data_IF_908221272269
#
_entry.id   IF_908221272269
#
_cell.length_a   1.000
_cell.length_b   1.000
_cell.length_c   1.000
_cell.angle_alpha   90.00
_cell.angle_beta   90.00
_cell.angle_gamma   90.00
#
_symmetry.space_group_name_H-M   'P 1'
#
loop_
_entity.id
_entity.type
_entity.pdbx_description
1 polymer ?
#
# COMPACT_ATOMS: atom_id res chain seq x y z
N UNK A 1 -1.59 3.55 8.97
CA UNK A 1 -1.69 2.07 8.63
C UNK A 1 -1.40 1.40 6.87
N UNK A 2 -2.34 1.86 5.85
CA UNK A 2 -2.46 0.84 4.96
C UNK A 2 -1.39 2.00 4.23
N UNK A 3 -1.33 2.94 4.39
CA UNK A 3 0.05 3.21 3.95
C UNK A 3 1.67 2.73 4.38
N UNK A 4 1.41 2.37 5.67
CA UNK A 4 2.50 1.85 6.16
C UNK A 4 2.97 0.39 5.48
N UNK A 5 1.64 -0.31 5.13
CA UNK A 5 2.02 -1.49 4.04
C UNK A 5 1.84 -1.40 2.85
N UNK A 6 1.62 -0.32 2.48
CA UNK A 6 2.22 0.25 0.39
C UNK A 6 3.27 0.17 0.31
N UNK A 7 3.71 0.99 1.34
CA UNK A 7 5.49 1.92 1.24
C UNK A 7 6.14 0.63 1.06
N UNK A 8 5.91 -0.43 2.49
CA UNK A 8 7.13 -1.92 2.15
C UNK A 8 6.77 -2.40 1.34
N UNK A 9 5.74 -2.17 0.39
CA UNK A 9 6.12 -3.38 -1.08
C UNK A 9 6.41 -2.35 -1.99
N UNK A 10 6.06 -1.31 -2.02
CA UNK A 10 5.94 0.05 -3.08
C UNK A 10 7.45 0.84 -3.42
N UNK A 11 8.64 0.83 -2.42
CA UNK A 11 9.89 1.65 -2.76
C UNK A 11 10.75 0.82 -3.11
N UNK A 12 10.33 -1.09 -3.11
CA UNK A 12 11.47 -1.57 -3.43
C UNK A 12 10.87 -2.32 -4.96
N UNK A 13 9.68 -2.30 -5.11
CA UNK A 13 9.15 -2.68 -6.15
C UNK A 13 9.68 -2.83 -7.78
N UNK A 14 10.19 -1.41 -8.00
CA UNK A 14 10.44 -0.78 -9.32
C UNK A 14 12.39 -1.86 -9.41
N UNK A 15 13.00 -1.81 -8.48
CA UNK A 15 14.15 -2.60 -8.16
C UNK A 15 13.91 -3.76 -8.30
N UNK A 16 13.11 -4.57 -7.67
CA UNK A 16 13.09 -6.00 -7.98
C UNK A 16 12.46 -6.43 -8.99
N UNK A 17 11.40 -5.52 -9.99
CA UNK A 17 10.96 -5.94 -11.24
C UNK A 17 12.14 -5.93 -12.03
N UNK A 18 13.39 -4.70 -12.35
CA UNK A 18 14.15 -4.69 -13.41
C UNK A 18 15.49 -5.96 -12.77
N UNK A 19 15.63 -5.90 -11.59
CA UNK A 19 16.62 -6.83 -11.12
C UNK A 19 16.15 -8.65 -11.39
N UNK A 20 14.79 -9.17 -10.81
CA UNK A 20 14.60 -10.40 -10.51
C UNK A 20 13.99 -10.41 -11.61
N UNK A 21 13.09 -9.80 -12.56
CA UNK A 21 12.17 -10.24 -13.66
C UNK A 21 12.47 -9.66 -14.77
N UNK A 22 13.56 -9.20 -14.80
CA UNK A 22 14.41 -8.63 -15.83
C UNK A 22 13.99 -7.75 -16.68
N UNK A 23 12.69 -6.91 -16.34
CA UNK A 23 11.88 -6.00 -16.73
C UNK A 23 12.82 -5.06 -17.39
N UNK A 24 12.23 -4.63 -18.81
CA UNK A 24 12.52 -3.39 -19.03
C UNK A 24 12.68 -1.95 -18.61
N UNK A 25 12.98 -1.07 -17.99
CA UNK A 25 13.10 0.12 -17.40
C UNK A 25 11.76 0.88 -17.73
N UNK A 26 11.31 0.84 -19.09
CA UNK A 26 9.80 1.19 -18.80
C UNK A 26 8.72 0.27 -18.49
N UNK A 27 8.84 -0.79 -18.65
CA UNK A 27 8.16 -1.70 -17.99
C UNK A 27 7.57 -1.99 -16.71
N UNK A 28 8.67 -1.80 -16.53
CA UNK A 28 9.01 -1.86 -14.87
C UNK A 28 8.58 -0.12 -13.99
N UNK A 29 9.07 0.44 -14.63
CA UNK A 29 7.81 2.11 -14.72
C UNK A 29 6.21 2.18 -14.46
N UNK A 30 6.32 1.57 -15.98
CA UNK A 30 4.86 1.50 -15.75
C UNK A 30 4.06 0.76 -15.15
N UNK A 31 4.51 -0.64 -14.44
CA UNK A 31 4.01 -1.46 -13.47
C UNK A 31 3.67 -1.14 -12.08
N UNK A 32 4.92 -0.47 -11.93
CA UNK A 32 5.06 0.69 -10.56
C UNK A 32 4.03 1.84 -10.77
N UNK A 33 3.96 2.39 -11.44
CA UNK A 33 3.08 3.87 -11.79
C UNK A 33 1.55 2.87 -11.91
N UNK A 34 1.09 1.46 -12.58
CA UNK A 34 -0.18 0.82 -12.44
C UNK A 34 -0.93 0.93 -11.05
N UNK A 35 -0.79 0.95 -9.92
CA UNK A 35 -1.42 1.17 -9.03
C UNK A 35 -1.69 2.19 -8.66
N UNK A 36 -0.92 3.32 -8.79
CA UNK A 36 -1.71 4.60 -8.58
C UNK A 36 -2.59 5.25 -9.58
N UNK A 37 -2.28 4.37 -11.33
CA UNK A 37 -3.39 4.88 -12.08
C UNK A 37 -4.69 4.07 -11.47
N UNK A 38 -4.67 2.68 -11.19
CA UNK A 38 -5.88 2.36 -10.98
C UNK A 38 -6.67 2.51 -9.47
N UNK A 39 -6.13 3.19 -8.48
CA UNK A 39 -6.40 3.78 -7.39
C UNK A 39 -6.70 4.90 -7.33
N UNK A 40 -6.72 5.70 -8.30
CA UNK A 40 -7.25 7.07 -8.81
C UNK A 40 -8.86 7.01 -9.80
N UNK A 41 -8.80 6.18 -10.68
CA UNK A 41 -9.98 5.71 -11.49
C UNK A 41 -11.04 4.74 -10.29
N UNK A 42 -10.46 3.99 -9.41
CA UNK A 42 -11.38 2.98 -8.20
C UNK A 42 -11.50 3.96 -7.56
N UNK A 43 -10.52 5.29 -7.04
CA UNK A 43 -11.30 6.51 -6.26
C UNK A 43 -12.80 7.45 -6.81
N UNK A 44 -12.70 7.27 -7.60
CA UNK A 44 -13.40 8.22 -9.07
C UNK A 44 -14.79 7.64 -8.57
N UNK A 45 -14.21 6.37 -9.53
CA UNK A 45 -15.68 5.14 -9.75
C UNK A 45 -16.54 4.83 -8.37
N UNK A 46 -15.87 5.34 -7.14
CA UNK A 46 -16.35 4.76 -6.12
C UNK A 46 -17.08 6.21 -5.34
N UNK A 47 -16.26 7.14 -5.38
CA UNK A 47 -17.02 8.63 -5.06
C UNK A 47 -18.14 8.78 -5.53
N UNK A 48 -18.39 7.98 -6.69
CA UNK A 48 -20.21 8.25 -7.79
C UNK A 48 -20.98 7.11 -7.12
N UNK A 49 -20.35 5.97 -6.94
CA UNK A 49 -21.18 4.79 -6.20
C UNK A 49 -21.59 4.80 -4.92
N UNK A 50 -20.96 5.73 -3.63
CA UNK A 50 -20.81 6.41 -2.50
C UNK A 50 -22.03 7.49 -2.44
N UNK A 51 -22.18 8.17 -3.13
CA UNK A 51 -23.26 9.17 -3.88
C UNK A 51 -24.36 8.70 -3.63
N UNK A 52 -24.63 7.26 -4.14
CA UNK A 52 -25.98 6.45 -4.35
C UNK A 52 -26.10 5.46 -3.56
N UNK A 53 -24.98 4.93 -2.86
CA UNK A 53 -25.33 4.05 -1.98
C UNK A 53 -25.28 4.06 -0.50
N UNK A 54 -24.72 5.58 -0.05
CA UNK A 54 -25.08 6.25 1.20
C UNK A 54 -24.49 4.87 2.35
N UNK A 55 -23.89 4.13 2.07
CA UNK A 55 -23.03 3.29 3.41
C UNK A 55 -21.94 2.90 2.94
N UNK A 56 -20.76 3.60 3.71
CA UNK A 56 -19.02 3.61 3.67
C UNK A 56 -18.36 2.39 3.88
N UNK A 57 -18.91 1.58 5.10
CA UNK A 57 -18.25 0.50 6.03
C UNK A 57 -18.13 -0.93 4.82
N UNK A 58 -19.14 -1.31 3.80
CA UNK A 58 -19.08 -2.66 3.08
C UNK A 58 -17.82 -2.33 2.00
N UNK A 59 -17.70 -1.06 1.60
CA UNK A 59 -16.90 -0.54 0.82
C UNK A 59 -15.55 -0.53 1.85
N UNK A 60 -15.11 -0.08 2.44
CA UNK A 60 -13.90 -0.04 3.23
C UNK A 60 -13.80 -1.25 3.89
N UNK A 61 -14.33 -2.75 4.31
CA UNK A 61 -14.32 -3.86 4.79
C UNK A 61 -13.96 -4.41 3.47
N UNK A 62 -14.71 -4.62 2.14
CA UNK A 62 -14.21 -5.04 1.12
C UNK A 62 -12.17 -4.46 1.01
N UNK A 63 -12.33 -3.20 0.62
CA UNK A 63 -11.34 -2.94 0.56
C UNK A 63 -9.98 -3.22 0.84
N UNK A 64 -10.17 -4.07 2.68
CA UNK A 64 -8.86 -4.02 3.43
C UNK A 64 -8.54 -5.52 2.90
N UNK A 65 -9.71 -6.61 2.94
CA UNK A 65 -9.85 -7.65 2.53
C UNK A 65 -8.90 -8.30 1.21
N UNK A 66 -9.11 -7.44 0.39
CA UNK A 66 -9.10 -6.93 -1.44
C UNK A 66 -7.29 -6.82 -1.15
N UNK A 67 -7.09 -5.97 -0.04
CA UNK A 67 -5.58 -5.77 -0.13
C UNK A 67 -4.54 -6.52 0.58
N UNK A 68 -5.71 -7.60 1.35
CA UNK A 68 -4.89 -8.70 1.79
C UNK A 68 -4.90 -9.65 0.98
N UNK A 69 -5.42 -9.75 0.01
CA UNK A 69 -5.58 -11.11 -0.98
C UNK A 69 -4.45 -10.77 -1.91
N UNK A 70 -4.38 -9.33 -2.79
CA UNK A 70 -3.31 -8.88 -2.97
C UNK A 70 -1.64 -9.22 -2.61
N UNK A 71 -1.51 -8.86 -1.51
CA UNK A 71 -0.45 -9.21 -1.03
C UNK A 71 0.01 -10.72 -0.80
N UNK A 72 -1.14 -11.97 -1.16
CA UNK A 72 -1.41 -13.01 -0.46
C UNK A 72 -0.63 -13.62 -2.19
N UNK A 73 -1.59 -12.92 -3.23
CA UNK A 73 -0.62 -12.92 -4.36
C UNK A 73 0.59 -12.59 -4.75
N UNK A 74 1.22 -11.28 -4.27
CA UNK A 74 2.20 -11.39 -4.05
C UNK A 74 3.55 -12.15 -3.80
N UNK A 75 3.01 -12.95 -2.28
CA UNK A 75 3.83 -13.68 -2.09
C UNK A 75 3.85 -15.13 -2.90
N UNK A 76 2.71 -15.25 -3.49
CA UNK A 76 2.32 -16.76 -4.23
C UNK A 76 3.60 -16.25 -5.61
N UNK A 77 3.40 -15.07 -6.32
CA UNK A 77 3.39 -15.10 -7.55
C UNK A 77 5.32 -14.15 -7.64
N UNK A 78 6.16 -14.31 -6.37
CA UNK A 78 7.03 -13.90 -5.99
C UNK A 78 8.12 -14.65 -7.28
N UNK A 79 9.02 -13.58 -8.09
CA UNK A 79 9.54 -13.73 -8.76
C UNK A 79 9.75 -14.84 -9.05
N UNK A 80 9.87 -15.15 -11.25
CA UNK A 80 10.30 -16.07 -11.80
C UNK A 80 10.57 -15.52 -13.11
N UNK A 81 11.34 -15.85 -13.95
CA UNK A 81 11.49 -15.80 -15.16
C UNK A 81 10.39 -16.49 -16.03
N UNK A 82 9.40 -16.95 -15.02
CA UNK A 82 8.39 -17.66 -16.28
C UNK A 82 7.18 -15.97 -16.28
N UNK A 83 6.44 -16.14 -17.75
CA UNK A 83 5.77 -15.56 -18.02
C UNK A 83 4.90 -15.21 -16.75
N UNK A 84 4.11 -15.90 -16.23
CA UNK A 84 3.31 -16.56 -15.45
C UNK A 84 3.69 -15.75 -14.35
N UNK A 85 4.61 -15.14 -13.51
CA UNK A 85 5.26 -14.53 -12.75
C UNK A 85 4.92 -12.99 -13.10
N UNK A 86 5.35 -12.38 -14.27
CA UNK A 86 4.98 -10.92 -15.21
C UNK A 86 3.28 -10.80 -14.67
N UNK A 87 2.58 -11.70 -14.83
CA UNK A 87 1.17 -11.37 -15.10
C UNK A 87 0.49 -11.46 -13.81
N UNK A 88 1.20 -12.09 -12.72
CA UNK A 88 0.89 -12.12 -11.44
C UNK A 88 1.33 -10.96 -10.52
N UNK A 89 2.54 -10.47 -10.86
CA UNK A 89 2.64 -8.75 -10.51
C UNK A 89 1.83 -8.01 -10.63
N UNK A 90 1.52 -7.74 -12.31
CA UNK A 90 0.54 -7.04 -12.48
C UNK A 90 -0.75 -7.08 -11.91
N UNK A 91 -1.28 -8.64 -11.90
CA UNK A 91 -2.81 -8.58 -11.65
C UNK A 91 -2.94 -7.85 -9.75
N UNK A 92 -1.48 -8.30 -8.96
CA UNK A 92 -1.43 -7.88 -7.78
C UNK A 92 -1.56 -6.80 -7.84
N UNK A 93 -0.57 -5.74 -8.52
CA UNK A 93 -0.73 -4.24 -8.59
C UNK A 93 -1.88 -3.76 -9.02
N UNK A 94 -3.11 -4.34 -9.82
CA UNK A 94 -4.53 -3.52 -10.15
C UNK A 94 -4.97 -4.23 -8.90
N UNK A 95 -4.69 -5.22 -8.20
CA UNK A 95 -5.55 -5.45 -6.69
C UNK A 95 -5.26 -4.46 -5.63
N UNK A 96 -4.22 -4.57 -5.96
CA UNK A 96 -4.02 -3.89 -4.39
C UNK A 96 -4.20 -1.94 -5.14
N UNK A 97 -3.94 -1.41 -6.15
CA UNK A 97 -4.62 -0.82 -6.55
C UNK A 97 -5.72 -0.13 -6.79
N UNK A 98 -7.09 -1.44 -6.60
CA UNK A 98 -8.52 -1.20 -6.53
C UNK A 98 -8.39 -1.11 -4.80
N UNK A 99 -8.10 -1.76 -3.96
CA UNK A 99 -7.88 -2.06 -2.36
C UNK A 99 -7.60 -0.19 -2.03
N UNK A 100 -6.58 -0.05 -2.84
CA UNK A 100 -5.68 1.12 -2.11
C UNK A 100 -6.72 2.87 -2.75
N UNK A 101 -8.35 2.05 -3.88
CA UNK A 101 -9.02 3.51 -4.22
C UNK A 101 -10.06 2.93 -3.28
N UNK A 102 -10.58 1.82 -2.37
CA UNK A 102 -11.38 1.45 -1.80
C UNK A 102 -11.77 1.84 -0.11
N UNK A 103 -10.27 2.10 0.19
CA UNK A 103 -9.89 2.17 1.74
C UNK A 103 -10.16 3.77 2.39
N UNK A 104 -8.89 4.62 1.85
CA UNK A 104 -8.50 5.62 2.65
C UNK A 104 -9.50 7.19 1.85
N UNK A 105 -10.28 6.63 0.58
CA UNK A 105 -11.33 7.91 0.34
C UNK A 105 -12.72 7.72 0.57
N UNK A 106 -13.06 6.23 0.84
CA UNK A 106 -14.46 6.49 2.20
C UNK A 106 -14.46 6.91 2.89
N UNK A 107 -13.03 6.20 3.57
CA UNK A 107 -12.20 6.70 5.13
C UNK A 107 -12.31 8.20 5.39
N UNK A 108 -11.59 8.73 4.66
CA UNK A 108 -11.76 10.26 4.55
C UNK A 108 -13.15 11.17 4.79
N UNK A 109 -13.84 10.85 3.38
CA UNK A 109 -15.27 11.25 3.31
C UNK A 109 -16.15 10.58 4.91
N UNK A 110 -15.93 9.72 5.32
CA UNK A 110 -16.72 9.54 6.69
C UNK A 110 -16.38 10.01 7.96
N UNK A 111 -14.79 10.60 8.03
CA UNK A 111 -14.37 11.20 9.05
C UNK A 111 -15.06 12.70 8.83
N UNK A 112 -15.04 13.51 7.13
CA UNK A 112 -15.49 14.69 7.17
C UNK A 112 -16.84 14.55 7.63
N UNK A 113 -17.41 13.35 7.61
CA UNK A 113 -18.86 13.58 7.26
C UNK A 113 -19.52 13.57 8.76
N UNK A 114 -18.76 12.55 9.56
CA UNK A 114 -18.73 13.05 10.93
C UNK A 114 -18.39 14.35 12.17
N UNK A 115 -18.12 14.99 11.30
CA UNK A 115 -17.59 16.57 11.47
C UNK A 115 -18.14 17.61 11.34
N UNK A 116 -18.21 18.60 12.48
CA UNK A 116 -18.73 19.76 12.14
C UNK A 116 -17.76 20.73 11.11
N UNK A 117 -18.79 21.32 10.06
CA UNK A 117 -18.04 22.17 8.83
C UNK A 117 -17.06 23.00 9.61
N UNK A 118 -17.02 23.91 10.90
CA UNK A 118 -16.10 24.55 11.26
C UNK A 118 -14.66 24.22 11.22
N UNK A 119 -14.97 22.63 11.67
CA UNK A 119 -13.51 21.57 11.87
C UNK A 119 -13.35 20.80 10.97
N UNK A 120 -13.74 21.31 9.43
CA UNK A 120 -13.23 20.34 8.53
C UNK A 120 -12.11 20.14 8.19
N UNK A 121 -11.38 21.22 8.28
CA UNK A 121 -9.77 21.42 7.78
C UNK A 121 -9.07 21.29 8.65
N UNK A 122 -9.21 21.34 9.74
CA UNK A 122 -8.42 20.51 11.12
C UNK A 122 -8.45 19.25 11.27
N UNK A 123 -9.79 18.95 11.06
CA UNK A 123 -9.60 17.23 10.80
C UNK A 123 -9.18 16.24 9.88
N UNK A 124 -8.80 17.31 8.14
CA UNK A 124 -8.38 16.50 7.35
C UNK A 124 -6.86 16.86 7.54
N UNK A 125 -6.45 18.10 7.84
CA UNK A 125 -4.90 18.03 8.17
C UNK A 125 -4.39 16.95 9.14
N UNK A 126 -5.40 16.43 10.27
CA UNK A 126 -4.83 15.81 11.13
C UNK A 126 -4.97 14.28 10.39
N UNK A 127 -5.81 14.17 9.50
CA UNK A 127 -6.03 12.98 8.49
C UNK A 127 -4.53 12.47 7.67
N UNK A 128 -4.26 13.89 7.13
CA UNK A 128 -3.03 13.81 6.12
C UNK A 128 -1.80 13.54 6.81
N UNK A 129 -1.86 14.20 8.19
CA UNK A 129 -0.62 14.29 9.39
C UNK A 129 -0.32 12.81 9.36
N UNK A 130 -1.41 12.26 9.93
CA UNK A 130 -1.31 10.43 10.10
C UNK A 130 -1.30 9.61 9.39
N UNK A 131 -1.22 10.16 7.53
CA UNK A 131 -1.06 9.53 6.30
C UNK A 131 0.45 9.64 6.02
N UNK A 132 1.24 10.94 6.79
CA UNK A 132 2.62 10.53 6.24
C UNK A 132 3.39 10.48 7.55
N UNK A 133 2.68 10.20 9.08
CA UNK A 133 3.61 9.46 9.68
C UNK A 133 3.29 7.75 9.38
N UNK A 134 2.56 7.47 8.91
CA UNK A 134 2.15 6.17 8.38
C UNK A 134 3.15 5.67 6.93
N UNK A 135 3.94 6.68 5.95
CA UNK A 135 4.33 6.43 5.08
C UNK A 135 5.54 6.27 5.95
N UNK A 136 5.91 7.44 6.85
CA UNK A 136 7.65 7.32 6.91
C UNK A 136 8.06 6.15 7.71
N UNK A 137 7.06 5.69 8.59
CA UNK A 137 6.95 4.42 9.34
C UNK A 137 7.02 3.31 8.26
N UNK A 138 6.29 3.14 7.07
CA UNK A 138 6.63 1.96 5.91
C UNK A 138 8.04 2.20 5.73
N UNK A 139 8.44 3.49 5.26
CA UNK A 139 9.82 3.33 4.59
C UNK A 139 11.06 3.11 5.61
N UNK A 140 10.69 3.62 6.72
CA UNK A 140 11.95 3.12 7.64
C UNK A 140 11.52 1.61 7.48
N UNK A 141 10.78 1.02 8.43
CA UNK A 141 10.76 -0.51 8.53
C UNK A 141 10.68 -1.16 6.92
N UNK A 142 10.74 -0.87 5.63
CA UNK A 142 11.32 -1.22 3.95
C UNK A 142 12.46 -1.22 4.08
N UNK A 143 13.08 0.08 4.76
CA UNK A 143 14.79 0.31 4.30
C UNK A 143 15.21 -0.22 5.22
N UNK A 144 14.91 -0.71 6.54
CA UNK A 144 14.92 -1.16 7.31
C UNK A 144 15.69 -3.04 6.94
N UNK A 145 14.83 -3.63 6.76
CA UNK A 145 14.73 -4.79 6.67
C UNK A 145 15.19 -5.01 5.00
N UNK A 146 15.34 -4.17 3.77
CA UNK A 146 15.68 -4.03 2.85
C UNK A 146 17.53 -4.17 3.03
N UNK A 147 18.57 -2.83 3.98
CA UNK A 147 19.64 -2.82 4.28
C UNK A 147 19.79 -3.85 5.22
N UNK A 148 19.27 -4.67 6.26
CA UNK A 148 19.72 -5.30 6.99
C UNK A 148 19.83 -7.08 6.10
N UNK A 149 19.13 -7.46 5.29
CA UNK A 149 18.53 -8.95 4.68
C UNK A 149 19.36 -8.86 3.36
N UNK A 150 19.33 -7.95 2.45
CA UNK A 150 19.81 -7.89 1.12
C UNK A 150 21.10 -8.20 1.19
N UNK A 151 21.92 -7.40 2.04
CA UNK A 151 23.55 -7.56 1.95
C UNK A 151 24.07 -8.80 2.13
N UNK A 152 23.25 -9.50 3.42
CA UNK A 152 23.61 -10.47 4.32
C UNK A 152 22.95 -11.79 3.33
N UNK A 153 22.08 -11.56 2.66
CA UNK A 153 21.65 -12.85 1.30
C UNK A 153 22.37 -12.77 0.57
N UNK A 154 23.12 -11.93 -0.01
CA UNK A 154 24.20 -11.55 -1.28
C UNK A 154 25.23 -12.14 -0.91
N UNK A 155 25.89 -11.62 0.41
CA UNK A 155 26.97 -12.40 1.10
C UNK A 155 27.11 -13.80 0.91
N UNK A 156 25.81 -14.62 1.14
CA UNK A 156 25.62 -15.89 1.44
C UNK A 156 25.69 -16.40 0.06
N UNK A 157 24.90 -15.90 -0.74
CA UNK A 157 24.88 -16.36 -2.29
C UNK A 157 26.06 -16.45 -3.18
N UNK A 158 26.30 -15.40 -2.95
CA UNK A 158 27.87 -15.05 -4.04
C UNK A 158 29.22 -15.45 -3.56
N UNK A 159 28.97 -15.52 -2.45
CA UNK A 159 30.76 -15.48 -1.60
C UNK A 159 31.38 -14.77 -1.58
N UNK A 160 31.04 -13.78 -1.70
CA UNK A 160 32.27 -12.77 -2.47
C UNK A 160 31.76 -11.56 -1.85
N UNK A 161 32.30 -10.90 -0.91
CA UNK A 161 31.86 -9.59 -0.10
C UNK A 161 32.02 -8.52 -0.80
N UNK A 162 33.08 -8.72 -1.78
CA UNK A 162 33.27 -7.28 -2.56
C UNK A 162 32.40 -7.06 -3.80
N UNK A 163 31.91 -8.04 -4.29
CA UNK A 163 30.85 -8.30 -5.39
C UNK A 163 29.47 -8.20 -4.94
N UNK A 164 29.22 -8.67 -3.97
CA UNK A 164 27.64 -8.46 -3.34
C UNK A 164 27.65 -6.62 -2.73
N UNK A 165 29.03 -5.99 -2.43
CA UNK A 165 29.13 -4.90 -1.79
C UNK A 165 28.53 -4.03 -3.22
N UNK A 166 29.16 -4.29 -4.43
CA UNK A 166 29.26 -3.54 -5.79
C UNK A 166 27.62 -3.85 -5.98
N UNK A 167 26.89 -5.21 -6.00
CA UNK A 167 25.34 -5.20 -6.76
C UNK A 167 24.56 -4.32 -5.68
N UNK A 168 25.14 -4.38 -3.81
CA UNK A 168 24.14 -3.36 -3.27
C UNK A 168 24.46 -2.25 -3.81
N UNK A 169 25.73 -1.59 -4.11
CA UNK A 169 25.21 -0.39 -4.50
C UNK A 169 24.92 0.63 -5.98
N UNK A 170 25.00 -0.60 -6.58
CA UNK A 170 24.71 -0.46 -8.32
C UNK A 170 23.95 -1.79 -8.90
N UNK A 171 22.76 -1.97 -8.32
CA UNK A 171 21.83 -3.52 -8.89
C UNK A 171 21.58 -3.02 -10.15
N UNK A 172 21.37 -1.91 -10.74
CA UNK A 172 21.29 -1.58 -12.02
C UNK A 172 21.88 -1.63 -12.99
N UNK A 173 23.20 -1.39 -12.48
CA UNK A 173 24.72 -1.15 -13.42
C UNK A 173 24.79 -2.81 -13.60
N UNK A 174 25.32 -3.73 -12.24
CA UNK A 174 25.22 -4.96 -12.26
C UNK A 174 24.27 -6.05 -13.40
N UNK A 175 23.15 -5.76 -13.37
CA UNK A 175 21.70 -6.37 -13.77
C UNK A 175 22.02 -5.98 -14.94
N UNK A 176 22.40 -4.58 -15.77
CA UNK A 176 22.61 -4.40 -17.46
C UNK A 176 23.64 -5.10 -17.59
N UNK A 177 24.96 -5.59 -17.09
CA UNK A 177 26.15 -6.07 -17.73
C UNK A 177 26.02 -7.06 -16.90
N UNK A 178 25.09 -8.05 -16.37
CA UNK A 178 25.06 -9.41 -15.80
C UNK A 178 23.72 -10.53 -16.57
N UNK A 179 23.13 -10.63 -18.12
CA UNK A 179 22.45 -11.00 -18.55
C UNK A 179 21.83 -12.47 -17.67
N UNK A 180 20.74 -12.50 -17.81
CA UNK A 180 19.82 -13.55 -16.83
C UNK A 180 20.30 -15.09 -17.50
N UNK A 181 20.74 -15.91 -16.85
CA UNK A 181 21.36 -17.08 -16.85
C UNK A 181 22.55 -17.32 -16.51
N UNK A 182 23.19 -16.38 -15.65
CA UNK A 182 24.88 -16.69 -15.97
C UNK A 182 24.45 -16.78 -14.21
N UNK A 183 25.29 -17.43 -13.54
CA UNK A 183 25.42 -17.81 -12.17
C UNK A 183 25.30 -16.85 -11.05
N UNK A 184 25.99 -15.51 -11.50
CA UNK A 184 26.18 -14.43 -10.57
C UNK A 184 24.50 -13.78 -10.81
N UNK A 185 24.15 -13.55 -11.43
CA UNK A 185 22.98 -12.84 -11.87
C UNK A 185 21.62 -14.12 -11.31
N UNK A 186 21.54 -15.28 -11.14
CA UNK A 186 20.89 -16.02 -10.36
C UNK A 186 20.98 -16.13 -8.96
N UNK A 187 21.76 -16.19 -8.63
CA UNK A 187 22.18 -15.54 -6.99
C UNK A 187 21.48 -14.65 -6.79
N UNK A 188 22.22 -13.52 -7.25
CA UNK A 188 21.24 -12.21 -7.03
C UNK A 188 19.69 -12.16 -7.12
N UNK A 189 19.01 -12.81 -8.22
CA UNK A 189 17.63 -12.83 -8.00
C UNK A 189 17.18 -13.34 -7.02
N UNK A 190 17.31 -14.72 -6.49
CA UNK A 190 17.27 -15.35 -5.61
C UNK A 190 17.54 -14.70 -4.20
N UNK A 191 18.39 -13.81 -4.11
CA UNK A 191 18.58 -12.76 -2.91
C UNK A 191 17.46 -11.81 -2.73
N UNK A 192 17.31 -11.02 -4.21
CA UNK A 192 16.09 -10.39 -4.15
C UNK A 192 14.31 -10.42 -3.97
N UNK A 193 14.56 -12.10 -4.51
CA UNK A 193 13.23 -12.63 -4.42
C UNK A 193 13.25 -12.99 -2.56
N UNK A 194 13.78 -13.30 -1.91
CA UNK A 194 13.62 -13.59 -0.54
C UNK A 194 13.62 -12.43 0.45
N UNK A 195 14.36 -11.36 -0.18
CA UNK A 195 13.61 -10.13 0.82
C UNK A 195 12.61 -10.02 0.31
N UNK A 196 12.55 -9.25 -1.11
CA UNK A 196 10.63 -9.26 -1.16
C UNK A 196 9.84 -9.88 -0.69
N UNK A 197 9.69 -11.19 -0.41
CA UNK A 197 9.08 -12.24 0.29
C UNK A 197 9.10 -11.27 1.36
N UNK A 198 10.03 -11.71 2.11
CA UNK A 198 10.22 -10.76 3.77
C UNK A 198 9.20 -9.61 4.29
N UNK A 199 9.23 -8.81 2.92
CA UNK A 199 8.75 -7.47 2.72
C UNK A 199 7.11 -7.28 2.61
N UNK A 200 7.04 -8.35 1.91
CA UNK A 200 5.40 -9.02 1.75
C UNK A 200 4.94 -9.30 2.60
N UNK A 201 5.68 -10.62 3.53
CA UNK A 201 5.14 -10.77 4.59
C UNK A 201 5.09 -9.83 5.76
N UNK A 202 5.99 -8.99 6.06
CA UNK A 202 5.85 -7.92 6.98
C UNK A 202 4.73 -7.29 6.93
N UNK A 203 4.21 -6.92 4.99
CA UNK A 203 3.23 -5.74 5.13
C UNK A 203 2.12 -7.17 5.21
N UNK A 204 1.55 -7.93 4.59
CA UNK A 204 0.65 -8.79 5.33
C UNK A 204 0.15 -8.98 6.92
N UNK A 205 1.29 -8.93 7.56
CA UNK A 205 1.23 -8.98 9.27
C UNK A 205 0.71 -7.28 9.83
N UNK A 206 0.98 -6.46 8.90
CA UNK A 206 0.38 -5.12 9.67
C UNK A 206 -0.89 -4.68 9.02
N UNK A 207 -0.97 -5.97 7.61
CA UNK A 207 -2.59 -5.64 7.06
C UNK A 207 -3.78 -5.93 8.03
N UNK A 208 -3.36 -7.39 9.20
CA UNK A 208 -4.51 -8.00 9.87
C UNK A 208 -4.55 -7.24 11.11
N UNK A 209 -4.10 -6.18 11.70
CA UNK A 209 -4.43 -5.34 12.82
C UNK A 209 -5.52 -4.46 12.21
N UNK A 210 -4.99 -3.74 11.03
CA UNK A 210 -5.41 -2.62 9.97
C UNK A 210 -6.89 -3.48 9.12
N UNK A 211 -7.48 -4.93 9.50
CA UNK A 211 -8.80 -5.51 9.43
C UNK A 211 -9.54 -5.87 10.30
N UNK A 212 -8.81 -5.70 11.48
CA UNK A 212 -9.69 -5.96 12.59
C UNK A 212 -9.80 -4.50 13.35
N UNK A 213 -8.96 -3.21 12.65
CA UNK A 213 -10.20 -2.04 13.26
C UNK A 213 -10.86 -1.87 12.26
N UNK A 214 -10.80 -1.86 10.75
CA UNK A 214 -11.68 -1.68 10.01
C UNK A 214 -13.27 -2.41 10.31
N UNK A 215 -12.74 -3.59 10.78
CA UNK A 215 -14.20 -4.44 11.06
C UNK A 215 -15.07 -3.45 12.23
N UNK A 216 -14.10 -3.00 13.42
CA UNK A 216 -14.77 -2.33 14.44
C UNK A 216 -15.00 -0.60 14.45
N UNK A 217 -14.62 -0.72 13.39
CA UNK A 217 -15.53 1.17 13.09
C UNK A 217 -16.45 0.88 12.72
N UNK A 218 -17.38 1.71 13.86
CA UNK A 218 -19.20 2.01 13.47
C UNK A 218 -19.41 2.28 11.77
N UNK A 219 -20.54 1.82 12.20
CA UNK A 219 -21.26 2.20 10.78
C UNK A 219 -21.85 3.46 10.66
N UNK A 220 -21.30 4.98 10.68
CA UNK A 220 -22.07 5.76 10.35
C UNK A 220 -23.18 5.60 8.81
N UNK A 221 -24.21 5.30 9.04
CA UNK A 221 -25.19 5.42 7.48
C UNK A 221 -25.37 6.81 7.50
N UNK A 222 -24.56 7.29 6.09
CA UNK A 222 -24.74 8.72 5.64
C UNK A 222 -26.22 9.06 5.73
N UNK A 223 -26.80 9.04 6.65
CA UNK A 223 -28.52 10.12 6.61
C UNK A 223 -28.50 11.25 6.25
N UNK A 224 -29.84 11.27 5.24
CA UNK A 224 -30.04 12.60 4.49
C UNK A 224 -29.71 13.87 5.53
N UNK A 225 -29.94 13.63 6.71
CA UNK A 225 -30.17 14.81 7.46
C UNK A 225 -28.87 15.20 7.77
N UNK A 226 -28.69 15.94 7.04
CA UNK A 226 -27.25 17.28 7.64
C UNK A 226 -27.15 17.17 9.12
N UNK A 227 -25.82 17.16 9.15
CA UNK A 227 -25.22 17.47 11.02
C UNK A 227 -26.08 18.66 11.03
N UNK A 228 -26.22 19.48 10.13
CA UNK A 228 -27.75 20.76 10.87
C UNK A 228 -28.20 20.70 11.66
N UNK A 229 -29.09 19.74 12.06
CA UNK A 229 -30.33 19.36 12.75
C UNK A 229 -29.98 18.75 13.64
N UNK A 230 -28.85 18.15 13.92
CA UNK A 230 -28.72 17.66 15.34
C UNK A 230 -27.50 18.30 16.16
N UNK A 231 -26.67 19.29 15.11
CA UNK A 231 -26.14 19.85 16.17
C UNK A 231 -26.45 21.49 16.26
N UNK A 232 -27.85 21.65 15.48
CA UNK A 232 -28.66 22.96 15.56
C UNK A 232 -29.23 22.72 17.20
N UNK A 233 -29.63 21.79 17.08
CA UNK A 233 -30.31 21.33 18.55
C UNK A 233 -29.67 20.80 19.62
N UNK A 234 -28.50 20.26 19.85
CA UNK A 234 -27.17 20.42 20.73
C UNK A 234 -27.16 21.68 21.06
N UNK A 235 -27.32 22.65 20.32
CA UNK A 235 -26.55 23.97 20.49
C UNK A 235 -27.46 24.80 21.01
N UNK A 236 -28.69 24.57 20.09
CA UNK A 236 -30.50 25.49 20.93
C UNK A 236 -30.84 25.04 22.29
N UNK A 237 -30.47 23.89 22.79
CA UNK A 237 -31.09 23.15 24.48
C UNK A 237 -29.64 23.88 25.56
N UNK A 238 -28.12 24.16 25.05
CA UNK A 238 -27.91 24.82 25.95
C UNK A 238 -27.81 26.19 26.09
N UNK A 239 -29.01 27.13 25.31
CA UNK A 239 -28.65 28.44 25.58
C UNK A 239 -30.41 28.77 26.11
N UNK A 240 -31.16 27.77 26.59
CA UNK A 240 -32.27 28.23 26.86
C UNK A 240 -33.04 27.48 28.60
N UNK A 241 -31.46 27.18 29.37
CA UNK A 241 -31.59 26.96 30.45
C UNK A 241 -32.05 28.52 31.60
N UNK A 242 -33.39 28.47 31.58
CA UNK A 242 -33.32 30.07 32.75
C UNK A 242 -32.62 29.58 34.23
N UNK A 243 -31.62 30.05 34.72
CA UNK A 243 -31.04 30.79 36.20
C UNK A 243 -31.96 31.83 36.70
#
# INVERSE_FOLDING_TARGET
MLNTAWYLQGDFLYTVLYVSFDESILSATRITSLYSFVSVITGVILGFIVMKVRQLKPFIVAGTVLFMVAFGILIYFRGGVASSSHSGVIGAQVLLGIAGGMFPYPAQASIQVASKHENLAVITGLYLAAYNVGSALGNTISGAIWNQVLPSELNYRLGNETLAAYVYAQPLVFAAANPVGTPDRDNVILAYQKTQRLLCITGICLTVPLIAFALVIRNPTLTREQTLAKAEEESGDSDFAPR
#
